data_IF_843043873438
#
_entry.id   IF_843043873438
#
_cell.length_a   1.000
_cell.length_b   1.000
_cell.length_c   1.000
_cell.angle_alpha   90.00
_cell.angle_beta   90.00
_cell.angle_gamma   90.00
#
_symmetry.space_group_name_H-M   'P 1'
#
loop_
_entity.id
_entity.type
_entity.pdbx_description
1 polymer ?
#
# COMPACT_ATOMS: atom_id res chain seq x y z
N UNK A 1 -2.92 -14.51 17.57
CA UNK A 1 -3.93 -14.08 16.78
C UNK A 1 -5.03 -13.26 17.99
N UNK A 2 -5.20 -13.68 18.88
CA UNK A 2 -5.90 -12.97 19.74
C UNK A 2 -5.83 -11.50 19.86
N UNK A 3 -4.28 -11.15 20.39
CA UNK A 3 -3.63 -9.60 20.62
C UNK A 3 -4.14 -9.14 18.97
N UNK A 4 -3.78 -9.46 18.02
CA UNK A 4 -4.49 -8.57 16.64
C UNK A 4 -6.10 -8.04 16.36
N UNK A 5 -6.51 -9.52 17.40
CA UNK A 5 -8.19 -9.13 16.93
C UNK A 5 -7.99 -8.46 18.16
N UNK A 6 -7.74 -8.19 18.64
CA UNK A 6 -8.34 -7.19 20.27
C UNK A 6 -8.31 -5.65 19.77
N UNK A 7 -6.77 -5.80 18.85
CA UNK A 7 -6.12 -4.26 18.57
C UNK A 7 -7.34 -4.15 17.36
N UNK A 8 -7.61 -4.60 16.15
CA UNK A 8 -8.51 -4.75 14.89
C UNK A 8 -10.16 -3.90 16.00
N UNK A 9 -10.96 -4.74 16.93
CA UNK A 9 -11.96 -4.57 17.15
C UNK A 9 -11.95 -3.57 18.04
N UNK A 10 -10.77 -2.99 19.02
CA UNK A 10 -10.57 -1.50 19.51
C UNK A 10 -10.79 -0.59 18.86
N UNK A 11 -10.23 -0.89 17.11
CA UNK A 11 -9.59 0.80 16.75
C UNK A 11 -10.59 0.98 15.96
N UNK A 12 -10.85 -0.09 15.12
CA UNK A 12 -12.21 -0.25 14.09
C UNK A 12 -13.45 0.88 13.79
N UNK A 13 -13.84 1.19 15.16
CA UNK A 13 -14.85 2.39 15.12
C UNK A 13 -14.38 3.99 14.74
N UNK A 14 -12.96 3.62 14.94
CA UNK A 14 -12.85 5.10 14.52
C UNK A 14 -11.75 5.26 13.49
N UNK A 15 -10.91 4.20 13.19
CA UNK A 15 -10.10 4.29 11.94
C UNK A 15 -10.24 3.20 11.09
N UNK A 16 -10.01 3.67 9.83
CA UNK A 16 -9.72 2.58 8.78
C UNK A 16 -8.56 1.30 9.02
N UNK A 17 -8.89 -0.08 9.07
CA UNK A 17 -8.17 -0.99 8.82
C UNK A 17 -7.47 -1.81 8.04
N UNK A 18 -6.61 -1.17 7.56
CA UNK A 18 -5.82 -2.24 6.08
C UNK A 18 -4.91 -3.18 6.87
N UNK A 19 -5.75 -4.67 6.51
CA UNK A 19 -4.80 -5.90 6.71
C UNK A 19 -3.63 -6.05 5.93
N UNK A 20 -2.25 -6.18 6.20
CA UNK A 20 -1.33 -6.20 5.08
C UNK A 20 -1.09 -7.72 5.13
N UNK A 21 -1.97 -8.41 4.44
CA UNK A 21 -1.68 -9.93 4.17
C UNK A 21 -1.57 -9.95 2.84
N UNK A 22 -1.31 -9.44 2.31
CA UNK A 22 -0.38 -9.39 0.93
C UNK A 22 -0.52 -11.40 0.03
N UNK A 23 -1.92 -11.37 0.57
CA UNK A 23 -2.86 -13.23 -0.05
C UNK A 23 -2.43 -12.72 -1.33
N UNK A 24 -2.43 -14.60 -1.98
CA UNK A 24 -2.12 -14.41 -3.56
C UNK A 24 -2.64 -16.16 -3.37
N UNK A 25 -3.95 -16.37 -4.07
CA UNK A 25 -3.94 -18.05 -4.57
C UNK A 25 -5.30 -17.67 -5.36
N UNK A 26 -5.59 -18.69 -5.84
CA UNK A 26 -6.83 -18.68 -7.10
C UNK A 26 -8.37 -19.33 -6.04
N UNK A 27 -9.41 -18.81 -7.00
CA UNK A 27 -10.61 -19.25 -7.00
C UNK A 27 -11.25 -19.92 -5.75
N UNK A 28 -11.68 -21.24 -4.92
CA UNK A 28 -12.18 -21.31 -3.48
C UNK A 28 -10.96 -20.84 -1.99
N UNK A 29 -10.07 -21.37 -2.71
CA UNK A 29 -9.20 -20.48 -1.31
C UNK A 29 -8.50 -18.32 -1.39
N UNK A 30 -8.97 -18.28 -2.99
CA UNK A 30 -9.25 -16.82 -2.60
C UNK A 30 -10.32 -16.65 -2.03
N UNK A 31 -11.27 -17.15 -2.50
CA UNK A 31 -12.33 -16.57 -1.67
C UNK A 31 -12.69 -16.74 -0.24
N UNK A 32 -11.93 -18.05 0.56
CA UNK A 32 -11.83 -18.19 1.89
C UNK A 32 -11.09 -17.14 2.43
N UNK A 33 -9.65 -16.62 1.82
CA UNK A 33 -9.14 -15.41 2.49
C UNK A 33 -9.80 -14.43 2.22
N UNK A 34 -10.37 -13.91 1.39
CA UNK A 34 -11.36 -12.53 0.93
C UNK A 34 -12.37 -12.92 1.99
N UNK A 35 -13.04 -14.12 2.90
CA UNK A 35 -14.28 -14.34 3.75
C UNK A 35 -13.30 -14.11 4.63
N UNK A 36 -12.17 -14.41 5.83
CA UNK A 36 -11.14 -14.68 6.42
C UNK A 36 -10.84 -12.65 6.61
N UNK A 37 -10.50 -12.41 5.64
CA UNK A 37 -9.70 -10.78 5.64
C UNK A 37 -11.00 -10.34 6.05
N UNK A 38 -12.66 -9.89 5.51
CA UNK A 38 -13.68 -9.19 5.66
C UNK A 38 -14.82 -9.28 6.58
N UNK A 39 -14.35 -10.83 7.03
CA UNK A 39 -15.66 -11.04 7.65
C UNK A 39 -14.83 -11.69 8.56
N UNK A 40 -14.00 -12.22 9.08
CA UNK A 40 -13.13 -12.51 10.35
C UNK A 40 -12.71 -11.65 10.97
N UNK A 41 -11.68 -11.24 10.33
CA UNK A 41 -11.01 -9.92 10.60
C UNK A 41 -11.95 -8.26 10.30
N UNK A 42 -12.55 -8.31 9.58
CA UNK A 42 -13.23 -7.41 9.23
C UNK A 42 -12.54 -5.80 9.24
N UNK A 43 -11.53 -6.53 8.22
CA UNK A 43 -10.78 -5.28 7.55
C UNK A 43 -11.52 -4.18 6.66
N UNK A 44 -11.27 -3.52 6.49
CA UNK A 44 -11.60 -2.41 5.45
C UNK A 44 -10.71 -2.57 4.21
N UNK A 45 -9.55 -2.87 4.22
CA UNK A 45 -8.94 -3.24 2.97
C UNK A 45 -7.60 -4.21 3.39
N UNK A 46 -7.40 -4.88 2.53
CA UNK A 46 -6.13 -5.87 2.58
C UNK A 46 -5.21 -5.44 1.03
N UNK A 47 -4.24 -6.05 1.44
CA UNK A 47 -2.76 -6.07 0.78
C UNK A 47 -2.90 -7.51 -0.44
N UNK A 48 -3.11 -7.31 -1.31
CA UNK A 48 -2.75 -8.46 -2.50
C UNK A 48 -1.59 -9.00 -3.11
N UNK A 49 -0.93 -10.09 -3.11
CA UNK A 49 -0.31 -10.44 -4.47
C UNK A 49 -0.78 -10.45 -5.71
N UNK A 50 -0.96 -9.94 -6.74
CA UNK A 50 -1.02 -10.11 -8.08
C UNK A 50 -0.39 -11.34 -8.87
N UNK A 51 0.29 -11.80 -8.63
CA UNK A 51 1.51 -12.81 -9.06
C UNK A 51 0.70 -14.03 -9.92
N UNK A 52 -0.19 -14.44 -9.21
CA UNK A 52 -1.39 -15.80 -10.11
C UNK A 52 -1.68 -15.10 -10.77
N UNK A 53 -2.02 -13.51 -11.29
CA UNK A 53 -3.38 -13.33 -12.45
C UNK A 53 -4.54 -12.91 -11.89
N UNK A 54 -5.11 -12.56 -12.53
CA UNK A 54 -6.42 -11.77 -12.51
C UNK A 54 -7.81 -12.37 -11.44
N UNK A 55 -7.58 -13.92 -12.11
CA UNK A 55 -8.28 -15.14 -11.16
C UNK A 55 -7.99 -15.35 -9.51
N UNK A 56 -6.89 -14.79 -9.49
CA UNK A 56 -6.39 -14.73 -7.76
C UNK A 56 -7.11 -13.57 -7.43
N UNK A 57 -7.52 -12.10 -7.64
CA UNK A 57 -8.07 -10.90 -7.20
C UNK A 57 -9.51 -11.15 -7.15
N UNK A 58 -10.10 -11.73 -8.25
CA UNK A 58 -11.68 -11.71 -8.92
C UNK A 58 -12.55 -11.69 -7.66
N UNK A 59 -12.05 -13.37 -6.67
CA UNK A 59 -13.01 -13.01 -5.24
C UNK A 59 -13.15 -12.20 -4.56
N UNK A 60 -12.28 -10.92 -4.76
CA UNK A 60 -12.35 -9.99 -3.34
C UNK A 60 -13.01 -8.75 -4.43
N UNK A 61 -13.83 -9.10 -5.47
CA UNK A 61 -14.36 -7.64 -6.13
C UNK A 61 -16.05 -8.22 -5.68
N UNK A 62 -16.38 -8.89 -5.15
CA UNK A 62 -17.96 -9.12 -4.62
C UNK A 62 -17.74 -8.67 -3.15
N UNK A 63 -16.79 -8.02 -2.42
CA UNK A 63 -16.44 -7.51 -1.11
C UNK A 63 -16.44 -5.91 -1.28
N UNK A 64 -15.88 -5.78 -2.78
CA UNK A 64 -15.68 -4.17 -3.07
C UNK A 64 -17.19 -3.40 -2.81
N UNK A 65 -17.91 -4.02 -3.58
CA UNK A 65 -19.40 -3.74 -3.22
C UNK A 65 -20.23 -3.65 -2.10
N UNK A 66 -19.32 -3.70 -1.29
CA UNK A 66 -19.76 -4.12 0.26
C UNK A 66 -18.87 -2.96 1.11
N UNK A 67 -18.47 -1.80 0.22
CA UNK A 67 -17.76 -0.77 0.96
C UNK A 67 -15.90 -1.23 1.57
N UNK A 68 -15.52 -2.42 0.72
CA UNK A 68 -14.25 -3.30 1.40
C UNK A 68 -13.13 -2.35 0.30
N UNK A 69 -12.31 -2.69 0.18
CA UNK A 69 -11.09 -2.50 -0.83
C UNK A 69 -10.32 -3.08 -0.96
N UNK A 70 -8.94 -2.98 -1.25
CA UNK A 70 -7.71 -3.77 -1.77
C UNK A 70 -6.63 -2.97 -2.23
N UNK A 71 -5.18 -3.13 -1.88
CA UNK A 71 -4.01 -2.59 -2.76
C UNK A 71 -3.35 -3.89 -3.03
N UNK A 72 -3.11 -3.73 -4.54
CA UNK A 72 -2.55 -4.74 -5.25
C UNK A 72 -0.81 -4.64 -5.26
N UNK A 73 -0.10 -5.17 -4.65
CA UNK A 73 1.20 -5.32 -4.94
C UNK A 73 1.74 -5.19 -6.37
N UNK A 74 2.22 -3.71 -6.61
CA UNK A 74 2.65 -3.71 -8.22
C UNK A 74 4.48 -3.07 -7.77
N UNK A 75 4.82 -2.30 -6.92
CA UNK A 75 5.97 -2.02 -6.99
C UNK A 75 6.64 -2.00 -5.06
N UNK A 76 7.33 -3.30 -5.00
CA UNK A 76 7.63 -2.96 -2.90
C UNK A 76 8.59 -2.39 -2.71
N UNK A 77 9.33 -1.98 -1.59
CA UNK A 77 10.41 -1.01 -1.63
C UNK A 77 11.48 -1.78 -1.32
N UNK A 78 11.53 -2.84 -0.56
CA UNK A 78 12.75 -3.58 -0.19
C UNK A 78 13.86 -4.21 -1.54
N UNK A 79 14.69 -4.00 -0.83
CA UNK A 79 16.08 -4.43 -1.59
C UNK A 79 15.45 -5.25 -2.82
N UNK A 80 15.66 -6.92 -2.11
CA UNK A 80 14.89 -7.75 -3.35
C UNK A 80 14.11 -7.77 -3.94
N UNK A 81 13.04 -6.61 -4.17
CA UNK A 81 12.53 -6.28 -5.12
C UNK A 81 13.28 -6.18 -6.36
N UNK A 82 14.38 -6.21 -6.10
CA UNK A 82 15.27 -5.77 -7.81
C UNK A 82 15.53 -7.49 -8.19
N UNK A 83 15.33 -8.86 -7.17
CA UNK A 83 14.94 -9.68 -8.14
C UNK A 83 14.46 -10.34 -9.04
N UNK A 84 13.26 -9.50 -8.90
CA UNK A 84 11.79 -9.98 -9.74
C UNK A 84 11.37 -8.37 -10.72
N UNK A 85 10.58 -7.63 -10.04
CA UNK A 85 10.25 -6.68 -10.13
C UNK A 85 10.99 -5.69 -10.90
N UNK A 86 12.10 -5.46 -10.94
CA UNK A 86 13.06 -4.70 -11.94
C UNK A 86 13.70 -5.62 -12.95
N UNK A 87 13.65 -6.42 -13.08
CA UNK A 87 14.30 -7.52 -14.04
C UNK A 87 13.17 -6.91 -15.28
N UNK A 88 14.70 -6.65 -16.50
CA UNK A 88 13.87 -6.42 -17.91
C UNK A 88 13.24 -7.17 -18.75
N UNK A 89 12.11 -7.75 -18.97
CA UNK A 89 11.36 -8.41 -20.02
C UNK A 89 11.72 -8.38 -20.67
N UNK A 90 11.53 -9.34 -22.21
CA UNK A 90 12.08 -8.90 -23.67
C UNK A 90 11.22 -7.79 -24.20
N UNK A 91 10.28 -7.34 -23.46
CA UNK A 91 10.01 -5.77 -23.72
C UNK A 91 10.15 -4.82 -23.93
N UNK A 92 11.50 -4.98 -22.88
CA UNK A 92 12.46 -3.71 -22.64
C UNK A 92 12.07 -2.85 -21.30
N UNK A 93 10.88 -3.20 -20.70
CA UNK A 93 10.30 -2.51 -19.58
C UNK A 93 10.71 -3.81 -17.87
N UNK A 94 10.60 -2.99 -16.89
CA UNK A 94 10.71 -3.95 -15.81
C UNK A 94 9.60 -4.86 -15.67
N UNK A 95 9.62 -5.44 -14.78
CA UNK A 95 8.36 -6.47 -14.45
C UNK A 95 7.20 -5.75 -13.77
N UNK A 96 7.59 -5.21 -13.02
CA UNK A 96 6.54 -4.19 -12.14
C UNK A 96 5.67 -3.80 -13.56
N UNK A 97 6.36 -3.34 -14.37
CA UNK A 97 5.62 -1.90 -15.57
C UNK A 97 4.63 -3.27 -16.12
N UNK A 98 4.61 -4.40 -16.38
CA UNK A 98 3.74 -5.11 -16.62
C UNK A 98 2.66 -5.68 -15.65
N UNK A 99 3.36 -5.52 -14.18
CA UNK A 99 2.00 -5.66 -13.47
C UNK A 99 1.38 -4.68 -13.16
N UNK A 100 1.90 -3.60 -13.40
CA UNK A 100 0.56 -2.07 -13.00
C UNK A 100 0.03 -2.32 -14.81
N UNK A 101 0.32 -2.33 -15.36
CA UNK A 101 -0.15 -2.48 -16.81
C UNK A 101 -1.64 -3.03 -16.78
N UNK A 102 -0.96 -4.72 -15.97
CA UNK A 102 -2.48 -5.59 -16.19
C UNK A 102 -3.53 -5.37 -14.57
N UNK A 103 -3.13 -5.06 -13.44
CA UNK A 103 -3.47 -3.95 -12.31
C UNK A 103 -4.18 -2.93 -12.79
N UNK A 104 -4.06 -2.10 -13.83
CA UNK A 104 -5.02 -1.30 -14.88
C UNK A 104 -6.05 -1.65 -15.25
N UNK A 105 -6.11 -2.67 -15.88
CA UNK A 105 -7.14 -3.45 -16.89
C UNK A 105 -7.92 -3.88 -15.69
N UNK A 106 -7.37 -4.61 -14.62
CA UNK A 106 -8.35 -5.65 -13.37
C UNK A 106 -8.96 -4.30 -12.93
N UNK A 107 -9.41 -3.09 -13.23
CA UNK A 107 -9.53 -1.50 -12.15
C UNK A 107 -11.17 -2.14 -11.18
N UNK A 108 -10.94 -1.93 -10.19
CA UNK A 108 -12.40 -1.62 -9.70
C UNK A 108 -11.99 0.05 -8.93
N UNK A 109 -13.11 0.77 -8.70
CA UNK A 109 -13.06 1.47 -7.63
C UNK A 109 -11.81 1.35 -6.64
N UNK A 110 -12.09 0.30 -5.86
CA UNK A 110 -11.93 0.28 -4.47
C UNK A 110 -10.60 -0.74 -4.31
N UNK A 111 -9.75 -1.10 -6.00
CA UNK A 111 -8.82 -1.47 -5.99
C UNK A 111 -7.23 -0.05 -6.10
N UNK A 112 -6.89 -0.15 -5.31
CA UNK A 112 -5.64 0.55 -5.15
C UNK A 112 -4.57 -0.45 -5.21
N UNK A 113 -3.48 0.63 -5.17
CA UNK A 113 -1.61 -0.15 -5.80
C UNK A 113 -0.76 -0.12 -4.34
N UNK A 114 -0.32 -0.75 -4.08
CA UNK A 114 0.77 -0.96 -3.18
C UNK A 114 2.40 -0.25 -4.12
N UNK A 115 2.49 1.13 -3.68
CA UNK A 115 4.22 1.52 -4.74
C UNK A 115 5.13 1.54 -3.76
N UNK A 116 6.34 1.53 -3.86
CA UNK A 116 7.52 1.69 -2.30
C UNK A 116 7.80 2.87 -3.21
N UNK A 117 8.41 3.69 -2.22
CA UNK A 117 8.90 4.98 -2.25
C UNK A 117 10.53 4.88 -2.36
N UNK A 118 11.08 3.85 -2.64
CA UNK A 118 12.61 3.94 -2.39
C UNK A 118 13.36 4.40 -3.79
N UNK A 119 12.82 4.19 -5.00
CA UNK A 119 12.99 4.32 -6.04
C UNK A 119 12.47 5.74 -6.46
N UNK A 120 12.61 6.88 -6.40
CA UNK A 120 11.95 8.03 -6.71
C UNK A 120 11.84 8.03 -8.48
N UNK A 121 12.47 7.21 -9.43
CA UNK A 121 12.38 7.31 -10.78
C UNK A 121 10.92 6.43 -11.17
N UNK A 122 11.53 5.16 -10.23
CA UNK A 122 10.14 4.26 -10.80
C UNK A 122 8.50 4.93 -9.90
N UNK A 123 8.54 5.79 -8.80
CA UNK A 123 7.64 6.34 -8.48
C UNK A 123 6.95 7.54 -9.68
N UNK A 124 7.70 7.93 -9.89
CA UNK A 124 7.29 8.99 -10.88
C UNK A 124 7.00 8.80 -12.15
N UNK A 125 7.11 7.33 -12.24
CA UNK A 125 6.99 6.53 -13.67
C UNK A 125 5.29 5.98 -13.46
N UNK A 126 5.36 5.61 -12.52
CA UNK A 126 4.00 4.92 -11.70
C UNK A 126 3.36 5.71 -11.76
N UNK A 127 3.35 6.69 -11.07
CA UNK A 127 2.47 8.16 -11.02
C UNK A 127 1.56 8.79 -12.09
N UNK A 128 2.46 9.03 -12.66
CA UNK A 128 2.05 9.38 -14.35
C UNK A 128 1.54 8.45 -15.15
N UNK A 129 1.83 6.91 -15.17
CA UNK A 129 1.04 5.78 -16.33
C UNK A 129 -0.74 5.69 -15.00
N UNK A 130 -0.41 6.20 -13.75
CA UNK A 130 -1.72 6.00 -13.01
C UNK A 130 -2.61 7.38 -13.83
N UNK A 131 -2.21 8.46 -13.44
CA UNK A 131 -2.59 9.51 -14.08
C UNK A 131 -3.22 9.69 -15.54
N UNK A 132 -2.13 9.15 -16.31
CA UNK A 132 -2.55 9.48 -17.55
C UNK A 132 -3.96 8.03 -18.10
N UNK A 133 -4.47 7.29 -17.19
CA UNK A 133 -5.05 6.31 -17.03
C UNK A 133 -6.70 7.10 -16.84
N UNK A 134 -6.71 8.06 -16.26
CA UNK A 134 -7.72 9.34 -15.83
C UNK A 134 -8.54 8.23 -14.62
N UNK A 135 -8.14 7.25 -13.83
CA UNK A 135 -8.96 6.53 -13.28
C UNK A 135 -8.39 6.97 -11.65
N UNK A 136 -9.30 6.95 -10.46
CA UNK A 136 -9.18 7.28 -9.29
C UNK A 136 -8.21 5.86 -8.37
N UNK A 137 -7.21 5.73 -8.29
CA UNK A 137 -6.83 4.55 -7.80
C UNK A 137 -5.71 5.19 -6.62
N UNK A 138 -6.71 4.11 -5.21
CA UNK A 138 -5.93 4.52 -4.16
C UNK A 138 -4.36 4.18 -4.36
N UNK A 139 -3.57 4.74 -3.09
CA UNK A 139 -1.87 4.45 -3.06
C UNK A 139 -1.91 3.57 -1.95
N UNK A 140 -1.42 2.95 -1.79
CA UNK A 140 -0.46 2.64 -0.07
C UNK A 140 1.55 2.88 -0.78
N UNK A 141 1.66 3.78 0.18
CA UNK A 141 3.29 3.83 -0.18
C UNK A 141 4.12 4.09 0.95
N UNK A 142 4.53 2.23 0.96
CA UNK A 142 5.38 1.76 2.10
C UNK A 142 6.91 2.63 2.21
N UNK A 143 7.59 2.51 3.09
CA UNK A 143 9.16 2.73 3.24
C UNK A 143 9.33 4.14 3.44
N UNK A 144 8.37 4.49 3.82
CA UNK A 144 8.98 6.50 4.27
C UNK A 144 10.01 6.20 5.74
N UNK A 145 11.09 6.92 5.89
CA UNK A 145 11.89 6.96 7.03
C UNK A 145 12.58 6.04 6.75
N UNK A 146 12.93 4.76 7.77
CA UNK A 146 13.46 3.80 7.85
C UNK A 146 13.80 2.91 6.29
N UNK A 147 13.61 2.87 5.20
CA UNK A 147 13.82 2.18 4.34
C UNK A 147 14.53 3.57 3.21
N UNK A 148 14.64 4.30 3.56
CA UNK A 148 15.84 5.11 2.86
C UNK A 148 14.75 6.09 1.55
N UNK A 149 13.53 6.31 1.99
CA UNK A 149 12.18 6.91 1.60
C UNK A 149 12.21 8.32 1.57
N UNK A 150 12.44 9.29 1.16
CA UNK A 150 12.28 10.60 1.34
C UNK A 150 11.29 11.24 1.07
N UNK A 151 10.14 11.47 2.69
CA UNK A 151 9.02 11.77 2.38
C UNK A 151 8.55 13.00 1.42
N UNK A 152 10.13 13.98 1.71
CA UNK A 152 9.70 15.42 0.95
C UNK A 152 9.84 15.20 -1.01
N UNK A 153 10.21 14.01 -1.22
CA UNK A 153 10.35 13.44 -2.36
C UNK A 153 9.39 13.02 -3.01
N UNK A 154 8.53 11.76 -2.11
CA UNK A 154 7.44 11.65 -2.75
C UNK A 154 6.52 12.31 -2.72
N UNK A 155 6.13 13.26 -1.44
CA UNK A 155 5.61 14.61 -1.50
C UNK A 155 5.69 15.03 -2.65
N UNK A 156 6.76 15.41 -3.32
CA UNK A 156 6.78 16.60 -4.48
C UNK A 156 6.67 15.51 -5.75
N UNK A 157 6.93 14.09 -5.43
CA UNK A 157 6.14 13.42 -7.08
C UNK A 157 4.64 13.69 -7.09
N UNK A 158 4.08 13.60 -5.85
CA UNK A 158 2.69 13.12 -5.70
C UNK A 158 2.18 14.72 -6.21
N UNK A 159 2.93 15.64 -5.57
CA UNK A 159 1.55 16.79 -5.71
C UNK A 159 1.84 17.69 -7.41
N UNK A 160 2.64 16.93 -8.24
CA UNK A 160 2.29 16.71 -9.46
C UNK A 160 1.33 15.97 -10.15
N UNK A 161 1.11 15.60 -9.26
CA UNK A 161 -0.44 14.49 -9.50
C UNK A 161 -1.42 15.20 -8.39
N UNK A 162 -2.18 16.03 -8.36
CA UNK A 162 -2.96 16.71 -7.34
C UNK A 162 -4.16 15.67 -7.68
N UNK A 163 -4.49 15.17 -8.29
CA UNK A 163 -5.70 14.05 -8.17
C UNK A 163 -5.46 12.66 -7.11
N UNK A 164 -4.01 12.78 -7.63
CA UNK A 164 -3.61 11.39 -6.54
C UNK A 164 -3.20 11.16 -5.05
N UNK A 165 -3.38 12.92 -4.74
CA UNK A 165 -2.94 13.46 -3.48
C UNK A 165 -3.88 13.05 -2.10
N UNK A 166 -5.10 13.66 -2.47
CA UNK A 166 -6.28 12.90 -1.56
C UNK A 166 -6.04 11.46 -1.20
N UNK A 167 -5.98 10.06 -2.28
CA UNK A 167 -5.88 9.43 -1.84
C UNK A 167 -4.78 8.25 -2.20
N UNK A 168 -3.77 8.88 -1.95
CA UNK A 168 -2.41 8.73 -1.31
C UNK A 168 -2.42 8.17 0.29
N UNK A 169 -1.66 7.39 0.49
CA UNK A 169 -1.93 6.57 1.89
C UNK A 169 0.26 6.25 1.86
N UNK A 170 0.38 7.50 2.46
CA UNK A 170 2.06 6.96 3.41
C UNK A 170 1.89 6.06 4.85
N UNK A 171 2.51 5.10 4.27
CA UNK A 171 2.97 4.05 5.27
C UNK A 171 4.15 4.47 6.11
N UNK A 172 4.08 4.86 7.58
CA UNK A 172 4.78 4.84 8.42
C UNK A 172 4.82 3.68 9.41
N UNK A 173 5.78 2.58 10.41
CA UNK A 173 6.14 1.41 10.79
C UNK A 173 6.81 2.19 11.91
N UNK A 174 8.14 1.06 11.61
CA UNK A 174 9.60 1.34 12.22
C UNK A 174 10.09 1.93 12.96
N UNK A 175 9.98 3.91 12.04
CA UNK A 175 9.95 4.57 12.59
C UNK A 175 9.18 5.14 13.68
N UNK A 176 8.21 5.20 13.58
CA UNK A 176 7.52 5.26 14.69
C UNK A 176 7.23 4.50 16.11
N UNK A 177 6.94 3.11 15.65
CA UNK A 177 7.29 2.13 16.54
C UNK A 177 8.35 1.75 17.63
N UNK A 178 9.70 2.47 16.78
CA UNK A 178 11.15 2.30 17.61
C UNK A 178 11.27 3.31 17.91
N UNK A 179 10.65 4.71 17.91
CA UNK A 179 11.28 5.99 18.44
C UNK A 179 11.81 5.84 19.51
N UNK A 180 10.80 5.72 20.47
CA UNK A 180 11.52 5.42 21.98
C UNK A 180 12.82 5.55 22.14
N UNK A 181 13.36 3.63 20.76
CA UNK A 181 14.53 3.46 20.92
C UNK A 181 15.54 4.77 21.01
N UNK A 182 15.32 5.08 19.85
CA UNK A 182 16.16 6.60 19.75
C UNK A 182 16.14 7.60 20.30
N UNK A 183 14.84 7.86 20.76
CA UNK A 183 14.56 9.16 21.83
C UNK A 183 15.11 9.15 22.76
N UNK A 184 15.09 7.70 23.62
CA UNK A 184 14.99 7.45 24.78
C UNK A 184 13.39 8.08 25.49
N UNK A 185 12.81 7.12 26.72
CA UNK A 185 11.35 7.60 27.17
C UNK A 185 10.83 6.98 27.19
N UNK A 186 8.91 7.55 27.69
CA UNK A 186 7.76 6.73 27.28
C UNK A 186 7.89 6.35 25.64
N UNK A 187 6.81 4.79 25.54
CA UNK A 187 6.38 4.72 23.91
C UNK A 187 5.31 5.70 23.32
N UNK A 188 4.95 5.94 24.17
CA UNK A 188 3.78 7.17 23.15
C UNK A 188 4.14 8.20 22.84
N UNK A 189 4.54 9.14 24.24
CA UNK A 189 5.43 9.93 24.05
C UNK A 189 6.36 10.24 22.22
N UNK A 190 7.11 9.50 22.59
CA UNK A 190 8.19 9.37 21.65
C UNK A 190 7.91 8.70 20.27
N UNK A 191 6.44 7.71 20.39
CA UNK A 191 5.60 7.89 18.67
C UNK A 191 4.56 8.91 18.42
N UNK A 192 4.39 9.75 19.43
CA UNK A 192 3.49 11.42 19.34
C UNK A 192 4.19 12.20 18.78
N UNK A 193 5.89 12.17 19.05
CA UNK A 193 6.69 13.57 18.23
C UNK A 193 6.64 12.83 16.97
N UNK A 194 6.99 11.54 16.57
CA UNK A 194 7.68 10.89 15.29
C UNK A 194 6.23 10.90 14.61
N UNK A 195 4.94 10.76 14.79
CA UNK A 195 4.29 11.10 14.08
C UNK A 195 3.95 12.65 13.86
N UNK A 196 4.27 13.80 14.70
CA UNK A 196 4.12 15.13 14.27
C UNK A 196 5.06 15.54 13.45
N UNK A 197 6.29 14.86 13.40
CA UNK A 197 7.75 14.95 12.68
C UNK A 197 7.21 14.94 11.02
N UNK A 198 6.80 13.34 10.85
CA UNK A 198 6.56 12.84 9.95
C UNK A 198 4.89 13.74 9.21
N UNK A 199 4.38 14.42 9.95
CA UNK A 199 2.92 15.29 9.02
C UNK A 199 3.10 16.34 8.67
N UNK A 200 4.63 17.03 9.79
CA UNK A 200 5.16 18.24 9.15
C UNK A 200 5.86 18.34 8.07
N UNK A 201 6.88 16.97 7.76
CA UNK A 201 7.51 16.74 6.13
C UNK A 201 6.68 16.68 5.33
N UNK A 202 5.30 15.75 5.69
CA UNK A 202 3.78 16.07 4.54
C UNK A 202 3.72 17.07 3.76
N UNK A 203 3.54 18.24 5.07
CA UNK A 203 3.07 19.22 4.71
C UNK A 203 3.53 20.45 4.03
N UNK A 204 5.12 20.06 3.22
CA UNK A 204 5.58 21.20 2.86
C UNK A 204 4.82 22.54 2.14
N UNK A 205 5.23 23.14 2.33
CA UNK A 205 4.49 24.67 1.63
C UNK A 205 4.65 24.94 0.66
#
# INVERSE_FOLDING_TARGET
MQALKKLIEKFKPKYTIILDAKRGDIGKTASAYAKEGYVFWEADALTLSPLMGKDSIEPYFEYFKKEKGAYLLCRTSNPAANDFLTQQMHSGEPLYSLILKKALLWHQESLGFVVGATNIVDLKQILKQISDSKRKIPLLIPGIGTQGGSAKEVMGALRQYPSLLPIARINASSSIAYAYKRAGGNFAEAAVVEIQKLNQSLKLE
#
